data_IF_549169367048
#
_entry.id   IF_549169367048
#
_cell.length_a   1.000
_cell.length_b   1.000
_cell.length_c   1.000
_cell.angle_alpha   90.00
_cell.angle_beta   90.00
_cell.angle_gamma   90.00
#
_symmetry.space_group_name_H-M   'P 1'
#
loop_
_entity.id
_entity.type
_entity.pdbx_description
1 polymer ?
#
# COMPACT_ATOMS: atom_id res chain seq x y z
N UNK A 1 -4.57 -5.52 -20.19
CA UNK A 1 -3.89 -4.84 -19.36
C UNK A 1 -3.15 -5.19 -18.29
N UNK A 2 -2.13 -5.14 -17.80
CA UNK A 2 -1.19 -5.89 -16.38
C UNK A 2 -1.73 -4.73 -15.67
N UNK A 3 -2.55 -4.55 -14.70
CA UNK A 3 -3.02 -4.02 -13.61
C UNK A 3 -1.44 -3.52 -12.94
N UNK A 4 -1.42 -1.79 -12.38
CA UNK A 4 -0.60 -1.11 -12.09
C UNK A 4 -0.69 -1.69 -10.49
N UNK A 5 1.00 -1.72 -9.93
CA UNK A 5 1.43 -1.77 -8.59
C UNK A 5 0.27 -0.93 -8.07
N UNK A 6 -0.02 0.71 -8.55
CA UNK A 6 -1.14 1.01 -7.45
C UNK A 6 -2.56 1.18 -7.51
N UNK A 7 -3.34 0.47 -8.63
CA UNK A 7 -4.22 -0.63 -8.63
C UNK A 7 -4.45 -1.69 -7.95
N UNK A 8 -3.52 -2.40 -7.79
CA UNK A 8 -3.69 -3.35 -6.76
C UNK A 8 -3.71 -3.07 -5.09
N UNK A 9 -2.85 -1.90 -5.16
CA UNK A 9 -2.83 -1.68 -3.71
C UNK A 9 -4.00 -0.88 -3.47
N UNK A 10 -4.97 -0.20 -4.21
CA UNK A 10 -5.71 0.34 -4.12
C UNK A 10 -6.94 -0.64 -4.03
N UNK A 11 -6.77 -1.83 -4.78
CA UNK A 11 -7.94 -3.27 -4.36
C UNK A 11 -7.53 -3.31 -2.97
N UNK A 12 -6.61 -3.58 -2.60
CA UNK A 12 -6.02 -4.41 -1.43
C UNK A 12 -6.83 -3.11 -0.23
N UNK A 13 -6.34 -1.65 -0.26
CA UNK A 13 -6.88 -0.90 0.77
C UNK A 13 -8.59 -0.49 0.78
N UNK A 14 -9.20 -0.96 -0.53
CA UNK A 14 -10.33 -0.81 -0.36
C UNK A 14 -10.96 -2.59 -0.11
N UNK A 15 -10.48 -3.71 -0.25
CA UNK A 15 -11.12 -4.95 -0.25
C UNK A 15 -10.99 -5.62 1.18
N UNK A 16 -9.80 -4.93 1.92
CA UNK A 16 -9.45 -5.66 3.31
C UNK A 16 -9.28 -4.39 4.23
N UNK A 17 -9.50 -3.24 3.91
CA UNK A 17 -9.39 -1.88 4.88
C UNK A 17 -10.60 -1.06 4.79
N UNK A 18 -11.46 -1.57 4.35
CA UNK A 18 -12.37 -0.77 3.96
C UNK A 18 -12.19 0.53 3.08
N UNK A 19 -11.32 0.73 2.68
CA UNK A 19 -11.02 2.27 2.77
C UNK A 19 -11.42 3.01 1.46
N UNK A 20 -12.03 4.05 1.17
CA UNK A 20 -12.94 4.70 0.03
C UNK A 20 -12.15 4.67 -1.07
N UNK A 21 -12.15 4.53 -2.13
CA UNK A 21 -10.88 4.48 -4.15
C UNK A 21 -11.12 6.54 -3.36
N UNK A 22 -12.18 7.17 -3.47
CA UNK A 22 -12.04 8.34 -3.77
C UNK A 22 -11.09 8.81 -2.70
N UNK A 23 -10.78 8.69 -1.91
CA UNK A 23 -9.90 8.64 -0.59
C UNK A 23 -8.38 8.38 -0.96
N UNK A 24 -8.22 7.40 -1.46
CA UNK A 24 -7.02 6.26 -2.15
C UNK A 24 -6.57 7.90 -3.34
N UNK A 25 -5.83 8.66 -2.81
CA UNK A 25 -4.79 9.38 -3.43
C UNK A 25 -3.44 9.30 -3.63
N UNK A 26 -2.72 10.11 -4.26
CA UNK A 26 -0.93 9.62 -4.58
C UNK A 26 -0.73 10.32 -3.12
N UNK A 27 -0.83 11.69 -3.26
CA UNK A 27 -0.57 13.12 -2.22
C UNK A 27 -0.87 12.71 -0.58
N UNK A 28 -2.27 12.02 -0.24
CA UNK A 28 -2.61 11.62 0.55
C UNK A 28 -1.59 10.56 2.00
N UNK A 29 -1.21 10.88 3.17
CA UNK A 29 -0.85 10.52 4.32
C UNK A 29 -1.68 9.28 4.70
N UNK A 30 -1.19 8.08 4.85
CA UNK A 30 -1.44 6.36 5.15
C UNK A 30 -2.38 6.97 6.61
N UNK A 31 -1.88 7.89 7.49
CA UNK A 31 -2.76 8.16 8.72
C UNK A 31 -3.78 8.88 8.18
N UNK A 32 -4.32 9.41 7.64
CA UNK A 32 -5.37 9.91 6.75
C UNK A 32 -6.57 8.82 6.19
N UNK A 33 -6.14 7.98 5.58
CA UNK A 33 -6.92 6.64 5.23
C UNK A 33 -7.24 5.65 6.36
N UNK A 34 -6.84 6.40 7.49
CA UNK A 34 -7.11 5.58 9.27
C UNK A 34 -6.39 4.50 9.04
N UNK A 35 -5.35 4.35 8.63
CA UNK A 35 -4.49 3.06 8.53
C UNK A 35 -3.43 2.95 10.07
N UNK A 36 -4.35 2.45 10.70
CA UNK A 36 -3.07 2.09 12.21
C UNK A 36 -1.77 1.19 11.73
N UNK A 37 -1.10 1.40 12.96
CA UNK A 37 0.00 0.71 12.80
C UNK A 37 -0.02 -0.74 12.52
N UNK A 38 -1.03 -1.78 13.13
CA UNK A 38 -1.39 -3.10 12.50
C UNK A 38 -1.84 -3.21 11.30
N UNK A 39 -2.85 -2.02 10.49
CA UNK A 39 -3.16 -2.17 9.41
C UNK A 39 -1.70 -1.70 8.60
N UNK A 40 -1.31 -1.42 8.62
CA UNK A 40 -0.12 -1.23 7.92
C UNK A 40 0.50 -2.46 7.92
N UNK A 41 1.26 -3.36 8.96
CA UNK A 41 1.81 -4.59 8.94
C UNK A 41 0.89 -5.48 8.37
N UNK A 42 -0.75 -5.63 8.08
CA UNK A 42 -1.64 -6.39 7.37
C UNK A 42 -1.13 -6.12 6.62
N UNK A 43 -0.91 -4.54 5.99
CA UNK A 43 -1.28 -4.20 4.26
C UNK A 43 0.14 -4.98 4.02
N UNK A 44 1.53 -4.44 4.45
CA UNK A 44 2.26 -4.94 4.38
C UNK A 44 2.72 -6.50 3.96
N UNK A 45 2.28 -7.66 5.07
CA UNK A 45 2.15 -9.05 4.91
C UNK A 45 1.15 -9.32 3.31
N UNK A 46 0.14 -8.12 2.84
CA UNK A 46 -0.59 -8.67 2.10
C UNK A 46 -0.25 -8.19 0.72
N UNK A 47 0.54 -7.23 0.57
CA UNK A 47 1.49 -6.95 -0.83
C UNK A 47 2.19 -8.25 -0.82
N UNK A 48 2.92 -8.78 0.14
CA UNK A 48 4.20 -9.31 0.01
C UNK A 48 3.75 -10.97 -0.68
N UNK A 49 2.78 -11.34 -0.26
CA UNK A 49 2.26 -12.28 -0.38
C UNK A 49 1.09 -12.79 -1.87
N UNK A 50 0.79 -11.05 -2.06
CA UNK A 50 -0.23 -10.99 -3.39
C UNK A 50 1.11 -10.66 -4.89
N UNK A 51 1.75 -9.92 -4.28
CA UNK A 51 3.12 -10.05 -5.12
C UNK A 51 4.64 -10.24 -5.24
N UNK A 52 4.14 -11.60 -4.33
CA UNK A 52 5.85 -12.06 -4.42
C UNK A 52 6.68 -11.02 -3.93
N UNK A 53 7.09 -10.24 -3.14
CA UNK A 53 7.81 -8.96 -2.67
C UNK A 53 8.44 -9.16 -1.09
N UNK A 54 9.37 -8.86 -0.86
CA UNK A 54 10.07 -8.51 0.06
C UNK A 54 10.12 -7.25 0.45
N UNK A 55 9.51 -6.61 1.59
CA UNK A 55 9.03 -5.07 2.17
C UNK A 55 9.70 -5.23 3.57
N UNK A 56 9.77 -6.27 3.63
CA UNK A 56 10.67 -5.81 5.66
C UNK A 56 12.11 -5.01 5.56
N UNK A 57 12.47 -4.57 4.71
CA UNK A 57 13.51 -3.38 4.62
C UNK A 57 12.63 -2.44 3.99
N UNK A 58 11.50 -2.31 3.81
CA UNK A 58 10.86 -0.80 3.63
C UNK A 58 9.67 -0.37 4.90
N UNK A 59 10.62 0.82 5.39
CA UNK A 59 9.61 0.99 6.91
C UNK A 59 8.58 2.60 5.79
N UNK A 60 7.16 1.76 6.19
CA UNK A 60 6.22 2.21 5.85
C UNK A 60 5.79 2.61 7.15
N UNK A 61 5.47 4.43 7.15
CA UNK A 61 4.81 4.52 8.41
C UNK A 61 3.38 5.66 8.11
N UNK A 62 2.92 5.51 8.82
CA UNK A 62 1.49 6.24 9.04
C UNK A 62 1.81 7.26 8.35
N UNK A 63 3.19 8.26 8.61
CA UNK A 63 3.20 9.98 7.82
C UNK A 63 3.81 9.66 6.62
N UNK A 64 3.56 8.29 5.80
CA UNK A 64 4.34 8.07 4.30
C UNK A 64 2.65 8.49 3.52
N UNK A 65 3.02 9.33 2.17
CA UNK A 65 1.67 8.74 1.57
C UNK A 65 1.49 7.68 1.09
N UNK A 66 0.51 7.05 -0.48
CA UNK A 66 -0.14 6.45 -0.53
C UNK A 66 0.89 6.23 -1.94
N UNK A 67 1.09 7.43 -2.32
CA UNK A 67 2.58 7.52 -3.79
C UNK A 67 3.78 7.08 -3.09
N UNK A 68 4.33 7.19 -1.70
CA UNK A 68 5.30 6.63 -1.37
C UNK A 68 5.24 5.56 -1.19
N UNK A 69 4.20 4.58 -0.58
CA UNK A 69 3.92 3.52 -0.89
C UNK A 69 3.49 2.91 -1.58
N UNK A 70 2.76 2.76 -2.64
CA UNK A 70 3.26 2.25 -4.51
C UNK A 70 4.58 2.08 -4.59
N UNK A 71 5.42 3.53 -4.98
CA UNK A 71 6.55 3.80 -5.57
C UNK A 71 7.76 2.72 -4.56
N UNK A 72 7.09 2.02 -3.35
CA UNK A 72 8.13 1.86 -1.95
C UNK A 72 7.88 0.03 -2.81
N UNK A 73 6.63 -0.19 -3.09
CA UNK A 73 6.61 -1.91 -3.55
C UNK A 73 6.32 -1.90 -5.11
N UNK A 74 6.45 -0.76 -6.04
CA UNK A 74 6.92 -0.93 -7.40
C UNK A 74 8.42 -1.25 -7.26
N UNK A 75 9.43 -0.54 -6.66
CA UNK A 75 11.15 -0.64 -6.58
C UNK A 75 11.33 -2.17 -6.88
N UNK A 76 10.45 -2.26 -5.47
CA UNK A 76 10.40 -3.98 -4.41
C UNK A 76 10.13 -5.40 -5.84
N UNK A 77 8.71 -4.71 -6.40
CA UNK A 77 8.65 -5.75 -7.97
C UNK A 77 9.36 -5.72 -9.01
N UNK A 78 9.87 -4.54 -9.08
CA UNK A 78 10.27 -4.75 -10.12
C UNK A 78 11.81 -4.79 -10.05
N UNK A 79 12.66 -5.38 -9.04
CA UNK A 79 13.90 -5.39 -8.97
C UNK A 79 13.95 -7.04 -8.84
#
# INVERSE_FOLDING_TARGET
MSMSTADEISTLLTANFGTDPLAIRPEVPLRQLRLDSLALEELRLLIEDRMDVDLDDVQITSRDTVAQLVEAVHRKAAA
#
